data_IF_176041100559
#
_entry.id   IF_176041100559
#
_cell.length_a   1.000
_cell.length_b   1.000
_cell.length_c   1.000
_cell.angle_alpha   90.00
_cell.angle_beta   90.00
_cell.angle_gamma   90.00
#
_symmetry.space_group_name_H-M   'P 1'
#
loop_
_entity.id
_entity.type
_entity.pdbx_description
1 polymer ?
#
# COMPACT_ATOMS: atom_id res chain seq x y z
N UNK A 1 4.42 60.20 49.65
CA UNK A 1 3.85 61.25 48.48
C UNK A 1 5.29 61.05 46.75
N UNK A 2 4.63 61.07 45.70
CA UNK A 2 5.79 61.38 44.52
C UNK A 2 6.74 60.13 44.03
N UNK A 3 6.40 59.74 43.16
CA UNK A 3 6.81 59.60 42.15
C UNK A 3 8.78 59.03 41.89
N UNK A 4 9.40 58.29 41.22
CA UNK A 4 10.10 58.14 39.97
C UNK A 4 10.05 57.01 39.00
N UNK A 5 9.92 57.38 38.06
CA UNK A 5 9.39 56.48 36.64
C UNK A 5 10.31 55.29 36.60
N UNK A 6 9.70 53.96 36.42
CA UNK A 6 10.39 52.71 36.00
C UNK A 6 10.97 52.97 34.24
N UNK A 7 11.91 52.76 33.96
CA UNK A 7 12.29 52.10 32.75
C UNK A 7 12.05 51.20 32.16
N UNK A 8 11.10 50.58 31.08
CA UNK A 8 11.37 48.97 30.43
C UNK A 8 11.51 49.10 28.93
N UNK A 9 12.39 48.81 28.32
CA UNK A 9 12.33 48.64 26.81
C UNK A 9 11.32 48.30 26.42
N UNK A 10 11.27 48.58 25.28
CA UNK A 10 10.55 47.95 23.82
C UNK A 10 10.79 46.60 23.69
N UNK A 11 10.00 45.49 24.04
CA UNK A 11 10.64 44.14 23.31
C UNK A 11 9.22 43.94 22.46
N UNK A 12 9.43 44.03 20.92
CA UNK A 12 9.36 43.84 19.87
C UNK A 12 7.94 42.64 19.53
N UNK A 13 6.36 43.08 20.13
CA UNK A 13 5.34 41.41 20.14
C UNK A 13 5.59 41.36 18.19
N UNK A 14 6.43 40.87 17.89
CA UNK A 14 6.47 40.71 16.07
C UNK A 14 7.24 39.50 15.74
N UNK A 15 7.26 38.19 16.69
CA UNK A 15 8.04 37.23 16.33
C UNK A 15 7.24 36.04 16.85
N UNK A 16 5.78 36.09 16.28
CA UNK A 16 4.95 34.83 16.69
C UNK A 16 4.29 34.33 15.03
N UNK A 17 5.24 34.67 14.04
CA UNK A 17 4.76 34.18 12.77
C UNK A 17 5.18 33.33 12.12
N UNK A 18 6.36 32.42 12.62
CA UNK A 18 7.66 31.72 11.75
C UNK A 18 7.28 30.42 11.99
N UNK A 19 6.40 29.65 13.34
CA UNK A 19 6.26 28.42 13.16
C UNK A 19 4.94 28.09 12.44
N UNK A 20 5.11 28.41 11.37
CA UNK A 20 3.77 27.27 10.21
C UNK A 20 5.02 26.04 10.07
N UNK A 21 4.43 25.19 10.20
CA UNK A 21 5.06 24.04 10.26
C UNK A 21 5.22 24.04 9.10
N UNK A 22 5.80 24.05 8.17
CA UNK A 22 6.61 23.34 7.00
C UNK A 22 6.57 22.12 7.34
N UNK A 23 5.38 21.20 6.81
CA UNK A 23 5.14 19.93 6.19
C UNK A 23 5.62 19.81 4.88
N UNK A 24 6.62 20.25 5.00
CA UNK A 24 8.02 19.68 4.02
C UNK A 24 7.75 18.09 3.98
N UNK A 25 6.38 17.63 2.91
CA UNK A 25 6.16 16.09 2.41
C UNK A 25 6.99 16.68 1.11
N UNK A 26 8.29 15.82 1.34
CA UNK A 26 9.66 15.29 0.25
C UNK A 26 8.24 15.75 -1.26
N UNK A 27 8.98 16.27 -1.85
CA UNK A 27 8.00 16.27 -3.52
C UNK A 27 9.20 15.27 -4.30
N UNK A 28 8.54 14.39 -4.56
CA UNK A 28 9.21 13.70 -5.70
C UNK A 28 10.20 14.48 -6.85
N UNK A 29 10.90 14.43 -7.40
CA UNK A 29 11.83 14.61 -8.70
C UNK A 29 10.99 14.24 -9.91
N UNK A 30 11.08 15.24 -10.57
CA UNK A 30 10.66 14.99 -12.03
C UNK A 30 10.25 13.54 -12.42
N UNK A 31 11.49 12.89 -12.94
CA UNK A 31 11.48 11.69 -13.13
C UNK A 31 10.87 10.67 -12.63
N UNK A 32 11.30 10.38 -11.16
CA UNK A 32 10.57 9.73 -10.68
C UNK A 32 8.29 10.16 -10.09
N UNK A 33 8.54 11.14 -10.51
CA UNK A 33 7.03 11.74 -10.32
C UNK A 33 6.89 11.40 -11.91
N UNK A 34 7.51 10.96 -12.97
CA UNK A 34 7.19 10.15 -14.38
C UNK A 34 6.80 9.34 -14.08
N UNK A 35 7.78 8.37 -13.59
CA UNK A 35 7.94 7.07 -13.54
C UNK A 35 6.09 6.80 -12.50
N UNK A 36 5.78 7.15 -11.66
CA UNK A 36 4.75 7.20 -10.68
C UNK A 36 3.46 7.10 -11.57
N UNK A 37 3.34 8.27 -12.43
CA UNK A 37 2.56 8.57 -13.45
C UNK A 37 2.00 7.72 -14.23
N UNK A 38 3.26 7.21 -14.94
CA UNK A 38 3.20 5.93 -15.88
C UNK A 38 2.66 4.75 -15.05
N UNK A 39 3.32 4.28 -14.16
CA UNK A 39 2.25 3.29 -13.41
C UNK A 39 1.40 3.11 -13.32
N UNK A 40 0.97 4.32 -12.13
CA UNK A 40 -0.41 4.56 -11.62
C UNK A 40 -1.76 4.73 -12.60
N UNK A 41 -1.15 5.16 -14.14
CA UNK A 41 -2.53 5.40 -14.93
C UNK A 41 -2.64 3.86 -15.64
N UNK A 42 -1.86 2.92 -15.33
CA UNK A 42 -2.45 1.62 -15.49
C UNK A 42 -2.99 1.02 -14.20
N UNK A 43 -3.23 1.50 -13.65
CA UNK A 43 -4.12 0.65 -12.62
C UNK A 43 -5.46 1.48 -12.56
N UNK A 44 -6.65 0.14 -12.00
CA UNK A 44 -8.11 1.02 -11.89
C UNK A 44 -8.44 1.94 -11.40
N UNK A 45 -7.69 2.06 -10.29
CA UNK A 45 -7.27 3.52 -9.34
C UNK A 45 -5.97 4.16 -9.14
N UNK A 46 -6.06 5.08 -10.17
CA UNK A 46 -5.02 6.32 -10.21
C UNK A 46 -4.84 6.81 -8.58
N UNK A 47 -5.82 7.32 -7.85
CA UNK A 47 -5.56 7.71 -6.65
C UNK A 47 -4.79 7.38 -5.56
N UNK A 48 -5.62 5.71 -5.21
CA UNK A 48 -5.04 4.49 -4.82
C UNK A 48 -3.28 4.40 -4.98
N UNK A 49 -2.89 4.20 -6.08
CA UNK A 49 -1.60 4.09 -6.64
C UNK A 49 -0.81 5.35 -6.15
N UNK A 50 -0.90 6.69 -6.99
CA UNK A 50 -0.09 7.66 -6.45
C UNK A 50 -0.37 8.12 -5.09
N UNK A 51 -1.53 7.65 -3.94
CA UNK A 51 -1.10 7.79 -2.75
C UNK A 51 -0.33 6.89 -2.46
N UNK A 52 -0.42 5.67 -2.41
CA UNK A 52 0.68 4.41 -2.17
C UNK A 52 1.77 5.40 -2.21
N UNK A 53 2.38 5.18 -3.21
CA UNK A 53 4.12 5.86 -3.40
C UNK A 53 4.13 6.70 -3.09
N UNK A 54 3.26 8.15 -2.90
CA UNK A 54 3.79 9.29 -1.81
C UNK A 54 4.05 9.19 -0.35
N UNK A 55 3.24 8.23 0.53
CA UNK A 55 2.98 7.85 1.35
C UNK A 55 4.37 7.29 1.99
N UNK A 56 4.68 6.29 0.47
CA UNK A 56 6.23 5.33 1.09
C UNK A 56 7.18 5.76 0.57
N UNK A 57 7.55 6.76 -0.38
CA UNK A 57 8.37 7.47 -0.94
C UNK A 57 9.89 7.15 0.03
N UNK A 58 11.20 7.08 0.00
CA UNK A 58 11.96 6.84 1.31
C UNK A 58 12.84 8.38 0.38
N UNK A 59 12.80 8.14 -0.69
CA UNK A 59 13.99 9.51 -1.04
C UNK A 59 12.64 10.00 -2.51
N UNK A 60 13.02 11.60 -2.60
CA UNK A 60 12.45 12.62 -3.95
C UNK A 60 13.31 11.63 -5.26
N UNK A 61 14.30 11.01 -4.94
CA UNK A 61 14.65 10.79 -6.54
C UNK A 61 14.94 9.48 -6.11
N UNK A 62 13.89 8.53 -6.40
CA UNK A 62 13.16 6.89 -6.25
C UNK A 62 13.40 6.63 -7.53
N UNK A 63 14.51 5.49 -8.24
CA UNK A 63 14.38 5.35 -9.24
C UNK A 63 13.00 3.87 -9.15
N UNK A 64 13.42 3.34 -10.48
CA UNK A 64 12.05 1.91 -10.81
C UNK A 64 12.20 0.64 -9.93
N UNK A 65 13.48 0.72 -9.13
CA UNK A 65 13.88 -0.29 -8.38
C UNK A 65 13.20 -0.44 -6.97
N UNK A 66 13.49 1.30 -6.71
CA UNK A 66 12.81 1.54 -5.48
C UNK A 66 11.63 1.47 -5.45
N UNK A 67 10.74 2.15 -6.91
CA UNK A 67 9.07 2.25 -7.13
C UNK A 67 8.86 0.56 -6.74
N UNK A 68 9.56 -0.42 -7.34
CA UNK A 68 9.09 -1.65 -7.56
C UNK A 68 9.15 -2.46 -5.66
N UNK A 69 10.36 -1.78 -5.46
CA UNK A 69 10.60 -2.53 -3.62
C UNK A 69 9.13 -2.11 -2.77
N UNK A 70 8.88 -0.78 -3.15
CA UNK A 70 7.67 -0.18 -2.42
C UNK A 70 6.20 -0.76 -2.43
N UNK A 71 6.42 -1.12 -3.96
CA UNK A 71 5.00 -1.94 -3.94
C UNK A 71 4.43 -3.42 -3.49
N UNK A 72 5.90 -4.48 -3.88
CA UNK A 72 6.20 -5.64 -2.95
C UNK A 72 5.68 -5.19 -1.49
N UNK A 73 6.50 -4.72 -0.93
CA UNK A 73 6.31 -4.47 0.72
C UNK A 73 4.74 -4.28 0.68
N UNK A 74 4.22 -2.99 0.63
CA UNK A 74 2.76 -2.49 0.33
C UNK A 74 1.62 -3.74 -0.12
N UNK A 75 2.00 -4.50 -0.75
CA UNK A 75 1.13 -5.79 -1.28
C UNK A 75 1.39 -6.90 -0.23
N UNK A 76 2.68 -7.61 0.39
CA UNK A 76 2.72 -8.07 1.56
C UNK A 76 2.22 -7.89 2.63
N UNK A 77 2.21 -6.28 3.49
CA UNK A 77 1.76 -5.54 4.36
C UNK A 77 -0.30 -5.74 4.61
N UNK A 78 -0.73 -5.66 3.10
CA UNK A 78 -2.26 -5.79 2.64
C UNK A 78 -2.64 -7.12 2.53
N UNK A 79 -1.73 -8.21 1.97
CA UNK A 79 -2.24 -9.51 2.39
C UNK A 79 -2.14 -10.20 3.81
N UNK A 80 -1.19 -9.51 4.63
CA UNK A 80 -0.69 -10.26 5.96
C UNK A 80 -1.93 -9.64 6.76
N UNK A 81 -2.21 -8.42 6.83
CA UNK A 81 -3.49 -7.84 7.48
C UNK A 81 -4.95 -7.50 6.87
N UNK A 82 -5.37 -8.61 5.64
CA UNK A 82 -6.10 -9.38 4.98
C UNK A 82 -6.57 -10.68 6.01
N UNK A 83 -5.12 -11.47 5.35
CA UNK A 83 -5.63 -12.82 6.42
C UNK A 83 -5.65 -12.78 7.49
N UNK A 84 -5.06 -11.56 8.59
CA UNK A 84 -5.26 -11.46 10.06
C UNK A 84 -6.72 -11.13 10.25
N UNK A 85 -7.54 -10.46 9.41
CA UNK A 85 -9.06 -10.14 9.39
C UNK A 85 -9.79 -11.54 9.38
N UNK A 86 -9.71 -12.04 8.05
CA UNK A 86 -10.22 -13.19 7.85
C UNK A 86 -10.14 -14.19 9.09
N UNK A 87 -9.29 -14.87 9.78
CA UNK A 87 -8.74 -15.20 10.91
C UNK A 87 -9.82 -15.08 11.72
N UNK A 88 -9.77 -13.30 12.01
CA UNK A 88 -10.77 -12.70 13.09
C UNK A 88 -12.05 -13.38 13.00
N UNK A 89 -12.80 -13.29 11.57
CA UNK A 89 -13.67 -13.28 10.98
C UNK A 89 -14.61 -14.70 11.52
N UNK A 90 -13.23 -15.87 11.19
CA UNK A 90 -13.60 -17.30 10.99
C UNK A 90 -13.75 -17.90 12.79
N UNK A 91 -12.78 -17.04 13.66
CA UNK A 91 -13.35 -17.32 14.97
C UNK A 91 -14.50 -16.59 15.56
N UNK A 92 -15.50 -15.77 15.01
CA UNK A 92 -16.26 -15.16 15.22
C UNK A 92 -17.55 -15.95 14.74
N UNK A 93 -17.37 -16.51 13.09
CA UNK A 93 -18.47 -16.85 13.11
C UNK A 93 -19.02 -18.30 13.18
N UNK A 94 -20.31 -18.67 13.53
CA UNK A 94 -21.08 -19.80 13.49
C UNK A 94 -21.83 -20.16 12.37
N UNK A 95 -21.72 -19.29 10.99
CA UNK A 95 -22.61 -19.75 9.86
C UNK A 95 -21.88 -20.41 8.97
N UNK A 96 -22.07 -21.46 8.85
CA UNK A 96 -20.95 -22.72 7.93
C UNK A 96 -20.70 -22.63 6.43
N UNK A 97 -21.89 -21.64 6.29
CA UNK A 97 -21.29 -21.58 4.23
C UNK A 97 -20.76 -20.01 4.25
N UNK A 98 -20.88 -19.28 5.14
CA UNK A 98 -19.58 -18.09 5.53
C UNK A 98 -18.85 -18.24 5.89
N UNK A 99 -18.04 -19.66 7.14
CA UNK A 99 -17.34 -20.26 7.25
C UNK A 99 -16.20 -21.10 6.69
N UNK A 100 -17.24 -21.59 5.46
CA UNK A 100 -16.43 -22.37 3.92
C UNK A 100 -16.13 -21.21 2.88
N UNK A 101 -16.51 -20.01 3.07
CA UNK A 101 -16.21 -18.94 1.75
C UNK A 101 -15.01 -18.16 2.82
N UNK A 102 -15.00 -18.15 4.32
CA UNK A 102 -13.87 -17.51 4.60
C UNK A 102 -12.24 -18.50 4.97
N UNK A 103 -12.59 -19.75 4.85
CA UNK A 103 -11.77 -20.58 4.93
C UNK A 103 -11.37 -20.44 3.04
N UNK A 104 -11.91 -20.69 1.88
CA UNK A 104 -11.35 -20.75 0.55
C UNK A 104 -10.62 -19.24 0.71
N UNK A 105 -11.55 -18.39 1.31
CA UNK A 105 -10.27 -16.54 0.91
C UNK A 105 -8.81 -16.99 1.93
N UNK A 106 -9.13 -17.12 3.30
CA UNK A 106 -7.76 -17.94 4.28
C UNK A 106 -6.69 -18.35 2.92
N UNK A 107 -7.16 -19.37 2.66
CA UNK A 107 -6.26 -20.09 1.74
C UNK A 107 -5.44 -19.04 0.10
N UNK A 108 -6.71 -18.96 -0.51
CA UNK A 108 -6.28 -17.44 -0.89
C UNK A 108 -5.29 -16.30 -0.98
N UNK A 109 -5.62 -16.14 0.15
CA UNK A 109 -4.46 -15.17 0.72
C UNK A 109 -3.23 -15.29 1.19
N UNK A 110 -3.15 -17.03 1.97
CA UNK A 110 -1.72 -17.31 1.73
C UNK A 110 -1.24 -18.02 0.24
N UNK A 111 -1.72 -18.26 -0.48
CA UNK A 111 -1.15 -18.02 -1.84
C UNK A 111 -0.62 -16.69 -1.87
N UNK A 112 -0.97 -15.62 -1.48
CA UNK A 112 -0.50 -14.15 -1.69
C UNK A 112 0.42 -13.64 -1.37
N UNK A 113 0.58 -14.46 -0.03
CA UNK A 113 1.73 -13.91 1.12
C UNK A 113 2.63 -15.04 0.50
N UNK A 114 2.40 -16.14 0.49
CA UNK A 114 3.86 -17.15 0.18
C UNK A 114 4.37 -16.47 -1.25
N UNK A 115 3.57 -15.97 -2.42
CA UNK A 115 4.23 -15.57 -3.29
C UNK A 115 4.81 -14.06 -3.63
N UNK A 116 4.15 -13.20 -2.31
CA UNK A 116 5.10 -11.73 -1.79
C UNK A 116 6.59 -12.43 -1.49
N UNK A 117 6.30 -13.07 -0.77
CA UNK A 117 7.77 -13.45 -0.05
C UNK A 117 8.64 -13.85 -0.89
N UNK A 118 8.15 -15.14 -1.72
CA UNK A 118 8.99 -15.46 -3.03
C UNK A 118 9.60 -14.37 -3.99
N UNK A 119 8.62 -13.43 -4.12
CA UNK A 119 9.29 -12.00 -4.42
C UNK A 119 9.89 -11.44 -4.39
N UNK A 120 9.75 -11.21 -2.56
CA UNK A 120 10.75 -10.45 -1.64
C UNK A 120 11.87 -11.18 -1.69
N UNK A 121 12.08 -11.78 -1.66
CA UNK A 121 13.57 -12.80 -1.70
C UNK A 121 14.04 -12.88 -2.91
N UNK A 122 13.55 -12.89 -4.08
CA UNK A 122 14.20 -12.54 -5.45
C UNK A 122 14.29 -11.50 -6.11
N UNK A 123 13.65 -10.53 -5.57
CA UNK A 123 14.17 -9.03 -5.86
C UNK A 123 15.04 -8.61 -4.84
N UNK A 124 15.27 -9.18 -3.96
CA UNK A 124 16.34 -8.84 -3.24
C UNK A 124 18.08 -9.43 -3.90
N UNK A 125 17.89 -10.96 -4.86
CA UNK A 125 18.54 -11.65 -5.32
C UNK A 125 18.43 -10.77 -6.72
N UNK A 126 17.99 -9.89 -7.18
CA UNK A 126 17.67 -9.17 -8.47
C UNK A 126 17.44 -10.14 -9.49
N UNK A 127 16.84 -11.33 -9.14
CA UNK A 127 16.52 -12.14 -10.23
C UNK A 127 14.40 -11.47 -10.69
N UNK A 128 14.03 -10.75 -11.36
CA UNK A 128 13.53 -9.77 -11.19
C UNK A 128 12.76 -10.58 -12.23
N UNK A 129 12.83 -11.30 -13.14
CA UNK A 129 11.92 -12.49 -13.96
C UNK A 129 11.56 -13.99 -12.95
N UNK A 130 11.75 -14.06 -11.70
CA UNK A 130 11.50 -14.74 -10.83
C UNK A 130 10.33 -13.43 -9.76
N UNK A 131 10.61 -12.49 -9.54
CA UNK A 131 9.72 -11.70 -8.58
C UNK A 131 8.20 -11.55 -10.06
N UNK A 132 9.01 -11.27 -11.10
CA UNK A 132 7.06 -11.18 -12.03
C UNK A 132 6.17 -12.70 -12.14
N UNK A 133 7.45 -14.09 -12.12
CA UNK A 133 6.66 -15.51 -12.01
C UNK A 133 6.35 -15.25 -10.54
N UNK A 134 6.21 -15.13 -9.71
CA UNK A 134 5.81 -15.08 -7.76
C UNK A 134 4.44 -14.46 -8.05
N UNK A 135 4.47 -13.06 -8.87
CA UNK A 135 3.61 -12.63 -8.29
C UNK A 135 2.39 -12.80 -9.61
N UNK A 136 2.42 -13.31 -11.06
CA UNK A 136 1.21 -13.82 -11.34
C UNK A 136 0.51 -14.67 -11.24
N UNK A 137 0.67 -15.47 -10.11
CA UNK A 137 -0.47 -16.17 -9.74
C UNK A 137 -1.09 -15.43 -8.59
N UNK A 138 -0.84 -14.36 -7.92
CA UNK A 138 -1.54 -13.57 -6.83
C UNK A 138 -3.09 -13.15 -7.30
N UNK A 139 -3.03 -12.88 -8.84
CA UNK A 139 -3.96 -12.11 -9.52
C UNK A 139 -5.56 -13.32 -9.40
N UNK A 140 -4.89 -14.17 -9.40
CA UNK A 140 -5.99 -15.35 -9.34
C UNK A 140 -6.72 -16.14 -7.91
N UNK A 141 -5.48 -16.24 -7.20
CA UNK A 141 -5.91 -16.56 -6.11
C UNK A 141 -6.39 -15.20 -5.14
N UNK A 142 -6.60 -13.85 -4.80
CA UNK A 142 -6.96 -12.41 -4.41
C UNK A 142 -8.61 -13.11 -4.82
N UNK A 143 -8.85 -13.53 -6.19
CA UNK A 143 -10.28 -13.33 -6.82
C UNK A 143 -10.82 -14.87 -6.60
N UNK A 144 -10.11 -15.48 -6.07
CA UNK A 144 -10.97 -16.76 -5.77
C UNK A 144 -11.52 -16.33 -4.37
N UNK A 145 -10.81 -15.70 -3.56
CA UNK A 145 -11.61 -15.09 -2.15
C UNK A 145 -12.75 -14.09 -2.26
N UNK A 146 -12.40 -13.12 -3.33
CA UNK A 146 -13.76 -12.40 -3.50
C UNK A 146 -15.13 -13.27 -4.29
N UNK A 147 -14.81 -14.04 -4.97
CA UNK A 147 -15.63 -14.82 -5.27
C UNK A 147 -16.33 -15.46 -4.48
N UNK A 148 -15.53 -16.13 -3.41
CA UNK A 148 -16.18 -17.53 -2.47
C UNK A 148 -16.65 -16.36 -1.75
N UNK A 149 -17.05 -15.01 -1.39
CA UNK A 149 -17.75 -14.48 -0.55
C UNK A 149 -18.97 -13.73 -1.06
N UNK A 150 -18.52 -13.14 -2.70
CA UNK A 150 -19.61 -12.73 -3.26
C UNK A 150 -21.05 -14.00 -3.93
N UNK A 151 -20.82 -15.40 -3.60
CA UNK A 151 -21.63 -16.22 -3.86
C UNK A 151 -22.64 -17.04 -3.59
N UNK A 152 -24.03 -17.00 -3.50
CA UNK A 152 -25.02 -17.23 -2.62
C UNK A 152 -24.76 -19.00 -2.14
N UNK A 153 -25.00 -18.92 -1.13
CA UNK A 153 -25.89 -18.22 -0.01
C UNK A 153 -25.28 -17.33 0.72
N UNK A 154 -24.37 -16.84 0.65
CA UNK A 154 -23.23 -15.79 1.44
C UNK A 154 -24.45 -14.12 0.31
N UNK A 155 -24.57 -13.16 1.86
CA UNK A 155 -25.33 -12.05 1.14
C UNK A 155 -24.16 -11.19 1.90
N UNK A 156 -23.30 -11.23 2.26
CA UNK A 156 -22.23 -10.03 2.81
C UNK A 156 -21.09 -10.33 2.42
N UNK A 157 -20.07 -9.34 1.93
CA UNK A 157 -18.52 -9.40 1.77
C UNK A 157 -17.84 -8.43 2.32
N UNK A 158 -17.47 -8.73 3.89
CA UNK A 158 -17.12 -7.75 4.67
C UNK A 158 -14.81 -7.64 4.15
N UNK A 159 -15.25 -7.99 2.83
CA UNK A 159 -13.85 -8.23 2.38
C UNK A 159 -13.50 -7.63 1.16
N UNK A 160 -14.75 -7.15 0.94
CA UNK A 160 -14.85 -6.01 -0.79
C UNK A 160 -13.67 -4.82 -1.01
N UNK A 161 -13.60 -4.41 0.31
CA UNK A 161 -12.45 -2.82 -0.14
C UNK A 161 -11.15 -3.41 0.04
N UNK A 162 -10.84 -4.40 1.18
CA UNK A 162 -9.45 -5.05 1.12
C UNK A 162 -9.44 -6.04 0.23
N UNK A 163 -10.09 -6.70 -0.61
CA UNK A 163 -9.68 -7.57 -1.78
C UNK A 163 -9.35 -6.39 -3.02
N UNK A 164 -10.09 -5.21 -2.85
CA UNK A 164 -9.62 -4.09 -4.49
C UNK A 164 -8.96 -3.32 -4.21
N UNK A 165 -8.23 -3.29 -2.63
CA UNK A 165 -6.95 -2.31 -2.52
C UNK A 165 -6.33 -3.15 -2.92
N UNK A 166 -6.43 -4.94 -2.44
CA UNK A 166 -4.74 -5.96 -2.43
C UNK A 166 -4.75 -5.93 -4.35
N UNK A 167 -5.68 -5.82 -4.89
CA UNK A 167 -5.93 -6.28 -6.38
C UNK A 167 -5.06 -5.04 -7.00
N UNK A 168 -5.37 -3.80 -6.64
CA UNK A 168 -4.88 -2.66 -6.89
C UNK A 168 -3.35 -2.51 -6.55
N UNK A 169 -2.94 -3.54 -5.65
CA UNK A 169 -1.43 -3.31 -4.97
C UNK A 169 -0.90 -4.69 -5.87
N UNK A 170 -1.25 -5.56 -6.23
CA UNK A 170 -1.05 -6.80 -7.13
C UNK A 170 -0.31 -6.42 -8.76
N UNK A 171 -1.52 -4.98 -8.90
CA UNK A 171 -1.52 -4.73 -10.20
C UNK A 171 -0.44 -3.70 -10.22
N UNK A 172 0.12 -2.85 -9.35
CA UNK A 172 0.97 -2.29 -8.87
C UNK A 172 2.24 -2.52 -9.29
N UNK A 173 2.25 -4.23 -8.37
CA UNK A 173 3.98 -4.85 -8.44
C UNK A 173 3.76 -5.53 -9.57
N UNK A 174 2.90 -5.87 -10.30
CA UNK A 174 3.20 -6.67 -11.73
C UNK A 174 3.84 -5.39 -12.65
N UNK A 175 2.98 -4.70 -12.94
CA UNK A 175 3.51 -2.94 -13.39
C UNK A 175 4.99 -2.66 -13.12
N UNK A 176 5.28 -2.74 -12.22
CA UNK A 176 6.38 -2.16 -11.94
C UNK A 176 7.60 -2.88 -11.95
N UNK A 177 7.53 -4.48 -11.34
CA UNK A 177 8.32 -5.42 -12.08
C UNK A 177 9.04 -5.52 -13.61
N UNK A 178 7.52 -5.09 -14.24
CA UNK A 178 7.39 -5.73 -15.72
C UNK A 178 8.21 -4.13 -16.33
N UNK A 179 8.25 -2.94 -15.96
CA UNK A 179 9.19 -1.78 -16.24
C UNK A 179 10.59 -2.12 -16.09
N UNK A 180 10.61 -2.51 -14.86
CA UNK A 180 12.36 -2.73 -14.05
C UNK A 180 12.81 -3.95 -14.89
N UNK A 181 12.00 -5.05 -15.50
CA UNK A 181 12.84 -5.51 -16.13
C UNK A 181 13.42 -5.13 -18.13
N UNK A 182 12.89 -4.07 -18.24
CA UNK A 182 12.91 -3.68 -19.43
C UNK A 182 13.99 -2.48 -19.00
N UNK A 183 14.23 -2.20 -17.91
CA UNK A 183 15.22 -0.61 -18.01
C UNK A 183 16.40 -0.74 -17.99
#
# INVERSE_FOLDING_TARGET
>A
MANKFHSCPRVPMLLVLFFLVINITPSSSQDTQQLIEHICRQMEEYGFCSQTFKENLKSPNSDIVALTQITIERATDNATKTHDFIRQLLDDTADIAFKNALTACEHGYLVVMESFDSAAVSFFQKDYDSVEKAERVTPRAEASCEESLSTPPNTQNPLNDRNRQMRILIAMALVSVHELIQA
#
